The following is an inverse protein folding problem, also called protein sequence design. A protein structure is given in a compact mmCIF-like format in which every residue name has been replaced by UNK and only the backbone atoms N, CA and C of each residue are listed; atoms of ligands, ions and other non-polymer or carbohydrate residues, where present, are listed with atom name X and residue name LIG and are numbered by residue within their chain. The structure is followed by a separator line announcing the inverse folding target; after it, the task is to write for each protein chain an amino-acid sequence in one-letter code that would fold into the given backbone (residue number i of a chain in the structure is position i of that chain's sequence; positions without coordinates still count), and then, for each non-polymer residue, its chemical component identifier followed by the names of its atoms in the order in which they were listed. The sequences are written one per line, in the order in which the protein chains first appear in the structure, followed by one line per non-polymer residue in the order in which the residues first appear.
data_IF_180340003191
#
_entry.id   IF_180340003191
#
_cell.length_a   1.000
_cell.length_b   1.000
_cell.length_c   1.000
_cell.angle_alpha   90.00
_cell.angle_beta   90.00
_cell.angle_gamma   90.00
#
_symmetry.space_group_name_H-M   'P 1'
#
loop_
_entity.id
_entity.type
_entity.pdbx_description
1 polymer ?
#
# COMPACT_ATOMS: atom_id res chain seq x y z
N UNK A 1 -59.83 5.65 7.31
CA UNK A 1 -58.99 6.41 6.78
C UNK A 1 -58.34 6.67 8.21
N UNK A 2 -57.13 6.55 7.79
CA UNK A 2 -55.62 6.56 8.57
C UNK A 2 -54.94 7.80 8.53
N UNK A 3 -55.42 8.44 9.35
CA UNK A 3 -54.50 10.10 9.04
C UNK A 3 -53.06 10.11 9.75
N UNK A 4 -51.82 9.64 8.82
CA UNK A 4 -50.60 9.85 9.24
C UNK A 4 -50.50 11.25 9.27
N UNK A 5 -50.19 11.31 10.99
CA UNK A 5 -49.55 12.59 11.47
C UNK A 5 -47.70 12.14 10.95
N UNK A 6 -47.57 13.24 10.01
CA UNK A 6 -46.44 13.74 9.89
C UNK A 6 -45.77 14.50 10.85
N UNK A 7 -44.95 13.64 12.04
CA UNK A 7 -44.11 14.69 13.17
C UNK A 7 -42.63 15.38 12.44
N UNK A 8 -42.36 16.01 11.94
CA UNK A 8 -41.94 17.33 11.86
C UNK A 8 -40.40 16.87 12.68
N UNK A 9 -39.39 16.13 11.71
CA UNK A 9 -38.02 16.18 12.84
C UNK A 9 -37.52 17.81 12.67
N UNK A 10 -36.79 17.69 13.77
CA UNK A 10 -36.29 19.24 14.79
C UNK A 10 -34.81 19.03 13.27
N UNK A 11 -35.01 20.63 12.49
CA UNK A 11 -34.09 21.05 11.87
C UNK A 11 -32.35 20.60 12.76
N UNK A 12 -31.67 20.03 12.42
CA UNK A 12 -30.50 20.02 13.44
C UNK A 12 -29.17 20.94 12.60
N UNK A 13 -29.43 22.14 13.34
CA UNK A 13 -29.00 23.46 13.38
C UNK A 13 -27.90 23.00 14.37
N UNK A 14 -26.58 22.93 14.01
CA UNK A 14 -25.38 22.62 14.72
C UNK A 14 -24.61 21.61 14.24
N UNK A 15 -23.75 21.30 13.21
CA UNK A 15 -22.68 20.24 12.95
C UNK A 15 -21.62 21.08 13.68
N UNK A 16 -21.16 20.65 14.92
CA UNK A 16 -19.93 21.07 15.19
C UNK A 16 -19.23 20.55 14.53
N UNK A 17 -18.44 21.31 13.56
CA UNK A 17 -17.12 20.74 13.02
C UNK A 17 -16.01 20.63 13.48
N UNK A 18 -15.99 19.20 14.34
CA UNK A 18 -14.59 18.89 15.00
C UNK A 18 -13.15 19.43 14.18
N UNK A 19 -12.72 20.55 14.36
CA UNK A 19 -11.47 20.63 13.62
C UNK A 19 -10.68 19.71 13.64
N UNK A 20 -10.17 19.03 12.62
CA UNK A 20 -9.87 18.33 12.06
C UNK A 20 -7.83 19.02 12.22
N UNK A 21 -7.48 18.64 13.42
CA UNK A 21 -6.29 18.41 14.51
C UNK A 21 -5.67 17.49 13.82
N UNK A 22 -4.84 17.98 12.58
CA UNK A 22 -3.17 17.23 12.59
C UNK A 22 -2.57 17.17 13.17
N UNK A 23 -2.03 15.79 13.47
CA UNK A 23 -1.34 15.57 14.44
C UNK A 23 -0.21 15.92 13.63
N UNK A 24 0.45 16.43 15.05
CA UNK A 24 2.06 17.01 14.51
C UNK A 24 2.84 15.28 14.31
N UNK A 25 3.53 15.41 13.04
CA UNK A 25 4.03 14.71 12.04
C UNK A 25 4.92 13.90 13.44
N UNK A 26 5.72 12.83 13.75
CA UNK A 26 6.56 12.32 14.53
C UNK A 26 7.94 12.32 13.67
N UNK A 27 8.51 12.65 14.60
CA UNK A 27 10.19 12.83 14.01
C UNK A 27 10.55 11.61 13.49
N UNK A 28 11.28 11.56 12.40
CA UNK A 28 12.20 10.44 11.76
C UNK A 28 12.72 10.15 12.69
N UNK A 29 13.83 8.71 12.78
CA UNK A 29 14.54 8.18 13.56
C UNK A 29 15.56 8.63 12.49
N UNK A 30 17.18 9.00 13.54
CA UNK A 30 18.24 9.27 12.90
C UNK A 30 18.73 8.50 11.38
N UNK A 31 18.86 7.64 11.75
CA UNK A 31 19.05 6.15 10.89
C UNK A 31 17.94 6.03 10.18
N UNK A 32 17.02 6.81 9.87
CA UNK A 32 15.75 6.26 8.40
C UNK A 32 16.51 5.94 7.65
N UNK A 33 16.16 5.02 6.81
CA UNK A 33 15.67 4.28 6.01
C UNK A 33 15.15 4.57 4.87
N UNK A 34 15.34 4.73 3.76
CA UNK A 34 13.98 5.21 3.02
C UNK A 34 14.46 4.68 1.26
N UNK A 35 13.31 4.53 0.37
CA UNK A 35 13.72 4.80 -1.11
C UNK A 35 12.97 5.36 -2.24
N UNK A 36 14.00 5.93 -2.58
CA UNK A 36 13.86 6.88 -3.71
C UNK A 36 13.49 6.32 -4.66
N UNK A 37 12.40 6.75 -5.28
CA UNK A 37 11.70 6.83 -6.57
C UNK A 37 11.14 7.91 -7.39
N UNK A 38 12.41 8.12 -8.75
CA UNK A 38 12.07 8.79 -9.35
C UNK A 38 10.98 8.80 -10.90
N UNK A 39 9.91 9.42 -10.77
CA UNK A 39 8.96 8.63 -12.09
C UNK A 39 9.52 9.51 -13.50
N UNK A 40 10.16 10.35 -13.17
CA UNK A 40 10.61 10.89 -14.34
C UNK A 40 11.97 10.09 -14.93
N UNK A 41 12.80 9.49 -14.69
CA UNK A 41 13.38 8.71 -14.85
C UNK A 41 12.86 7.13 -14.94
N UNK A 42 12.14 6.65 -14.84
CA UNK A 42 11.69 5.49 -14.48
C UNK A 42 11.09 5.36 -15.98
N UNK A 43 11.52 4.30 -16.78
CA UNK A 43 11.22 3.82 -18.40
C UNK A 43 10.50 2.36 -18.16
N UNK A 44 9.99 1.96 -17.08
CA UNK A 44 8.57 0.93 -16.92
C UNK A 44 9.31 -0.41 -17.02
N UNK A 45 10.45 -0.51 -17.01
CA UNK A 45 11.49 -1.86 -17.85
C UNK A 45 11.13 -3.16 -16.44
N UNK A 46 10.31 -2.32 -15.26
CA UNK A 46 9.84 -3.86 -14.40
C UNK A 46 11.52 -4.79 -13.70
N UNK A 47 12.52 -4.21 -13.86
CA UNK A 47 13.75 -5.26 -13.43
C UNK A 47 13.52 -5.15 -12.19
N UNK A 48 13.34 -3.73 -11.30
CA UNK A 48 12.81 -4.16 -9.96
C UNK A 48 11.96 -4.89 -9.43
N UNK A 49 11.08 -5.01 -10.00
CA UNK A 49 9.93 -6.02 -9.44
C UNK A 49 10.46 -7.51 -9.63
N UNK A 50 11.32 -7.50 -11.20
CA UNK A 50 12.06 -9.14 -11.09
C UNK A 50 13.03 -9.32 -9.92
N UNK A 51 13.85 -8.33 -9.50
CA UNK A 51 15.26 -8.56 -8.91
C UNK A 51 14.29 -8.40 -7.47
N UNK A 52 13.30 -7.73 -7.09
CA UNK A 52 12.74 -7.79 -5.59
C UNK A 52 12.65 -9.57 -5.58
N UNK A 53 11.63 -10.20 -6.91
CA UNK A 53 10.93 -11.60 -6.60
C UNK A 53 12.21 -12.34 -6.67
N UNK A 54 13.15 -12.50 -7.08
CA UNK A 54 14.33 -13.43 -6.90
C UNK A 54 15.05 -12.93 -5.46
N UNK A 55 14.93 -11.91 -4.96
CA UNK A 55 15.11 -11.96 -3.80
C UNK A 55 14.84 -12.63 -2.71
N UNK A 56 13.49 -12.30 -2.58
CA UNK A 56 12.72 -12.94 -1.90
C UNK A 56 12.29 -14.53 -2.27
N UNK A 57 12.62 -15.07 -3.44
CA UNK A 57 12.14 -16.24 -3.49
C UNK A 57 10.62 -16.83 -4.15
N UNK A 58 10.77 -15.04 -4.84
CA UNK A 58 9.12 -15.44 -5.34
C UNK A 58 8.68 -15.59 -6.33
N UNK A 59 7.84 -16.31 -6.95
CA UNK A 59 6.97 -16.83 -8.12
C UNK A 59 7.09 -15.71 -9.10
N UNK A 60 7.04 -15.93 -10.52
CA UNK A 60 6.90 -14.95 -11.22
C UNK A 60 5.40 -14.85 -11.15
N UNK A 61 4.30 -13.50 -11.72
CA UNK A 61 3.25 -13.64 -11.88
C UNK A 61 2.75 -13.25 -12.62
N UNK A 62 2.11 -13.07 -13.68
CA UNK A 62 1.45 -12.47 -14.98
C UNK A 62 0.12 -12.08 -15.03
N UNK A 63 -0.40 -11.12 -14.99
CA UNK A 63 -1.19 -10.87 -15.24
C UNK A 63 -2.20 -11.28 -16.93
N UNK A 64 -3.53 -11.81 -16.88
CA UNK A 64 -4.23 -12.71 -18.12
C UNK A 64 -4.24 -11.70 -18.95
N UNK A 65 -4.65 -10.57 -18.63
CA UNK A 65 -5.04 -9.34 -19.45
C UNK A 65 -3.52 -9.08 -20.48
N UNK A 66 -3.78 -8.83 -21.59
CA UNK A 66 -2.98 -8.83 -22.68
C UNK A 66 -1.97 -7.14 -22.56
N UNK A 67 -2.07 -6.77 -21.51
CA UNK A 67 -1.48 -5.34 -20.90
C UNK A 67 -0.12 -5.55 -20.57
N UNK A 68 1.29 -5.78 -21.62
CA UNK A 68 2.07 -6.43 -21.10
C UNK A 68 3.17 -4.75 -20.62
N UNK A 69 2.11 -3.82 -20.42
CA UNK A 69 2.60 -2.56 -19.83
C UNK A 69 2.43 -2.48 -18.12
N UNK A 70 1.19 -3.13 -17.66
CA UNK A 70 0.83 -2.99 -16.55
C UNK A 70 0.68 -4.44 -15.58
N UNK A 71 1.49 -5.40 -16.25
CA UNK A 71 2.32 -6.72 -15.72
C UNK A 71 3.09 -6.75 -14.18
N UNK A 72 2.79 -7.06 -13.72
CA UNK A 72 2.06 -7.55 -12.67
C UNK A 72 0.75 -6.17 -12.42
N UNK A 73 -0.79 -6.82 -12.09
CA UNK A 73 -1.43 -5.26 -12.40
C UNK A 73 -1.33 -4.75 -10.78
N UNK A 74 -1.35 -5.54 -10.04
CA UNK A 74 -1.31 -4.48 -8.34
C UNK A 74 -0.33 -5.61 -7.49
N UNK A 75 0.16 -5.25 -6.37
CA UNK A 75 0.78 -5.99 -5.21
C UNK A 75 -0.39 -7.55 -4.95
N UNK A 76 0.64 -8.31 -4.87
CA UNK A 76 0.03 -9.71 -3.78
C UNK A 76 0.73 -10.08 -3.35
N UNK A 77 0.27 -11.31 -2.96
CA UNK A 77 0.97 -12.47 -1.50
C UNK A 77 2.63 -12.88 -2.39
N UNK A 78 2.47 -12.99 -3.74
CA UNK A 78 3.69 -12.82 -4.24
C UNK A 78 4.49 -12.02 -5.10
N UNK A 79 4.13 -10.73 -5.11
CA UNK A 79 4.22 -9.63 -5.64
C UNK A 79 4.46 -8.42 -4.07
N UNK A 80 5.74 -7.96 -4.18
CA UNK A 80 5.72 -6.96 -3.04
C UNK A 80 6.07 -5.50 -3.48
N UNK A 81 6.38 -5.73 -4.85
CA UNK A 81 6.29 -4.06 -5.55
C UNK A 81 5.89 -4.39 -7.10
N UNK A 82 5.20 -3.21 -7.43
CA UNK A 82 4.71 -3.27 -8.86
C UNK A 82 5.02 -1.92 -9.79
N UNK A 83 5.15 -1.77 -10.63
CA UNK A 83 5.22 -0.48 -11.31
C UNK A 83 4.15 -0.02 -12.62
N UNK A 84 3.15 0.87 -11.65
CA UNK A 84 2.20 1.21 -12.22
C UNK A 84 2.14 1.90 -13.75
N UNK A 85 1.67 1.78 -14.62
CA UNK A 85 1.54 2.59 -16.24
C UNK A 85 -0.02 3.49 -15.70
N UNK A 86 0.46 4.66 -15.34
CA UNK A 86 -1.25 5.55 -15.94
C UNK A 86 -0.92 6.30 -17.31
N UNK A 87 -2.12 6.21 -17.57
CA UNK A 87 -2.40 7.00 -18.76
C UNK A 87 -3.83 7.74 -18.90
N UNK A 88 -3.32 8.79 -19.58
CA UNK A 88 -4.75 9.87 -19.83
C UNK A 88 -4.49 10.27 -21.06
N UNK A 89 -5.63 9.77 -22.11
CA UNK A 89 -6.19 9.84 -23.40
C UNK A 89 -5.49 8.90 -24.16
N UNK A 90 -4.90 9.00 -25.34
CA UNK A 90 -4.09 8.71 -26.36
C UNK A 90 -2.81 8.71 -25.85
N UNK A 91 -1.73 7.72 -25.07
CA UNK A 91 -0.69 7.99 -24.54
C UNK A 91 0.14 7.62 -25.56
N UNK A 92 1.09 9.23 -25.92
CA UNK A 92 1.79 8.98 -26.69
C UNK A 92 3.45 9.58 -26.44
N UNK A 93 3.50 10.83 -25.62
CA UNK A 93 4.44 11.30 -24.49
C UNK A 93 4.24 10.93 -23.20
N UNK A 94 5.73 10.58 -22.45
CA UNK A 94 5.77 10.42 -20.97
C UNK A 94 6.35 11.30 -20.47
N UNK A 95 4.91 11.96 -19.47
CA UNK A 95 5.28 13.05 -18.07
C UNK A 95 4.29 13.98 -18.93
N UNK A 96 3.39 14.31 -20.19
CA UNK A 96 2.44 15.29 -20.19
C UNK A 96 1.17 14.78 -19.53
N UNK A 97 0.79 16.28 -19.49
CA UNK A 97 -0.72 16.19 -19.06
C UNK A 97 -1.72 15.58 -19.59
N UNK A 98 -1.97 15.99 -20.93
CA UNK A 98 -2.25 15.34 -21.88
C UNK A 98 -2.09 14.30 -22.74
N UNK A 99 -2.85 13.39 -23.24
CA UNK A 99 -2.37 11.74 -23.76
C UNK A 99 -0.92 11.96 -23.50
N UNK A 100 -0.67 12.05 -22.40
CA UNK A 100 0.22 11.10 -21.92
C UNK A 100 0.35 10.03 -20.91
N UNK A 101 1.73 9.66 -20.62
CA UNK A 101 1.39 8.04 -19.45
C UNK A 101 2.98 8.39 -18.34
N UNK A 102 2.60 7.51 -17.35
CA UNK A 102 3.87 8.10 -16.28
C UNK A 102 3.90 6.73 -15.64
N UNK A 103 5.29 6.26 -15.13
CA UNK A 103 5.15 5.22 -14.00
C UNK A 103 5.68 5.29 -12.69
N UNK A 104 4.53 4.97 -12.32
CA UNK A 104 4.63 5.26 -10.50
C UNK A 104 4.96 3.90 -9.84
N UNK A 105 5.73 3.68 -8.77
CA UNK A 105 6.13 2.50 -8.30
C UNK A 105 5.19 2.52 -7.08
N UNK A 106 4.48 1.37 -7.06
CA UNK A 106 3.45 1.27 -5.99
C UNK A 106 4.38 -0.21 -4.94
N UNK A 107 5.08 -0.17 -3.77
CA UNK A 107 5.63 -0.70 -2.55
C UNK A 107 5.37 -0.38 -1.30
N UNK A 108 5.69 -0.85 -0.28
CA UNK A 108 5.08 -0.64 1.00
C UNK A 108 5.95 1.27 1.85
N UNK A 109 5.71 1.74 1.83
CA UNK A 109 5.99 2.93 2.36
C UNK A 109 6.73 3.07 4.01
N UNK A 110 6.70 2.26 4.43
CA UNK A 110 7.47 2.33 5.59
C UNK A 110 6.71 3.66 6.38
N UNK A 111 5.74 3.86 6.89
CA UNK A 111 5.27 5.12 6.78
C UNK A 111 5.63 5.33 8.55
N UNK A 112 6.26 6.48 8.67
CA UNK A 112 5.94 7.60 9.97
C UNK A 112 5.50 7.15 11.05
N UNK A 113 3.81 7.21 10.75
CA UNK A 113 2.81 6.63 11.74
C UNK A 113 2.45 5.41 11.06
N UNK A 114 2.96 4.13 10.94
CA UNK A 114 2.40 3.02 10.58
C UNK A 114 1.08 2.60 11.28
N UNK A 115 0.08 2.58 10.19
CA UNK A 115 -1.13 2.23 11.30
C UNK A 115 -1.69 0.81 10.79
N UNK A 116 -0.49 0.05 9.89
CA UNK A 116 -0.55 -1.46 10.18
C UNK A 116 -0.09 -1.95 11.44
N UNK A 117 0.76 -1.15 12.12
CA UNK A 117 1.31 -1.47 13.35
C UNK A 117 0.68 -1.11 14.02
N UNK A 118 0.12 -0.14 14.40
CA UNK A 118 -1.41 0.18 15.78
C UNK A 118 -2.17 -0.86 15.35
N UNK A 119 -2.84 -1.21 13.98
CA UNK A 119 -3.69 -1.98 14.25
C UNK A 119 -3.80 -3.48 14.50
N UNK A 120 -2.26 -3.83 14.54
CA UNK A 120 -1.83 -5.65 14.97
C UNK A 120 -2.32 -5.88 16.32
N UNK A 121 -2.98 -6.79 16.63
CA UNK A 121 -2.88 -7.19 17.74
C UNK A 121 -2.02 -7.86 19.09
N UNK A 122 -1.28 -8.51 18.14
CA UNK A 122 -0.45 -9.73 18.60
C UNK A 122 1.11 -8.95 17.93
N UNK A 123 0.85 -7.78 17.80
CA UNK A 123 2.72 -6.96 17.51
C UNK A 123 3.31 -7.66 16.34
N UNK A 124 2.59 -8.54 15.67
CA UNK A 124 3.47 -9.12 14.41
C UNK A 124 4.19 -8.27 13.87
N UNK A 125 3.42 -6.68 13.25
CA UNK A 125 3.74 -5.52 12.32
C UNK A 125 4.58 -4.96 13.21
N UNK A 126 6.25 -4.74 13.31
CA UNK A 126 6.63 -3.69 13.93
C UNK A 126 7.14 -2.70 13.18
N UNK A 127 7.79 -1.57 13.96
CA UNK A 127 8.39 -0.49 13.53
C UNK A 127 9.94 -0.39 14.46
N UNK A 128 10.95 -0.49 13.56
CA UNK A 128 12.25 -0.76 13.93
C UNK A 128 12.30 0.87 14.45
N UNK A 129 13.16 0.99 15.32
CA UNK A 129 12.92 2.72 15.90
C UNK A 129 13.63 3.14 15.41
N UNK A 130 15.39 2.49 15.01
CA UNK A 130 16.90 3.09 14.52
C UNK A 130 16.35 3.36 12.89
N UNK A 131 16.09 2.51 12.14
CA UNK A 131 15.78 2.61 10.51
C UNK A 131 14.61 3.08 10.17
N UNK A 132 13.72 2.58 11.12
CA UNK A 132 12.21 3.30 10.42
C UNK A 132 11.58 2.16 9.90
N UNK A 133 12.27 1.34 9.72
CA UNK A 133 11.05 0.07 8.70
C UNK A 133 10.28 -0.59 9.61
N UNK A 134 9.50 -1.07 8.39
CA UNK A 134 8.61 -1.43 9.04
C UNK A 134 8.48 -3.23 8.62
N UNK A 135 8.79 -3.66 9.83
CA UNK A 135 8.99 -5.41 9.69
C UNK A 135 7.79 -6.11 9.76
N UNK A 136 7.61 -7.56 9.56
CA UNK A 136 6.69 -8.46 10.08
C UNK A 136 7.05 -9.69 9.93
N UNK A 137 6.64 -10.24 11.43
CA UNK A 137 7.01 -11.46 12.09
C UNK A 137 6.11 -12.08 11.67
N UNK A 138 6.13 -13.50 11.12
CA UNK A 138 5.27 -14.41 10.58
C UNK A 138 4.35 -15.34 11.73
N UNK A 139 5.66 -15.47 12.60
CA UNK A 139 5.33 -16.42 13.68
C UNK A 139 4.33 -16.00 14.65
N UNK A 140 4.20 -14.57 15.01
CA UNK A 140 3.55 -13.97 15.88
C UNK A 140 2.29 -14.07 15.05
N UNK A 141 2.31 -13.85 13.89
CA UNK A 141 0.76 -13.42 13.05
C UNK A 141 -0.12 -14.57 13.22
N UNK A 142 -1.00 -14.24 13.43
CA UNK A 142 -2.69 -14.95 14.11
C UNK A 142 -3.62 -14.71 12.53
N UNK A 143 -3.09 -14.12 11.41
CA UNK A 143 -3.81 -13.91 10.28
C UNK A 143 -4.97 -13.10 9.86
N UNK A 144 -5.31 -11.90 10.85
CA UNK A 144 -6.53 -11.74 11.80
C UNK A 144 -6.83 -9.74 10.26
N UNK A 145 -5.99 -9.83 9.91
CA UNK A 145 -5.80 -8.77 8.63
C UNK A 145 -6.33 -7.57 8.60
N UNK A 146 -6.16 -7.31 9.61
CA UNK A 146 -6.35 -5.89 10.21
C UNK A 146 -5.30 -5.00 10.08
N UNK A 147 -3.98 -5.45 9.78
CA UNK A 147 -2.84 -4.83 8.94
C UNK A 147 -3.11 -4.10 7.49
N UNK A 148 -4.48 -5.33 6.86
CA UNK A 148 -4.37 -5.09 5.03
C UNK A 148 -5.78 -3.65 5.70
N UNK A 149 -6.63 -3.68 6.03
CA UNK A 149 -7.76 -2.59 5.97
C UNK A 149 -7.05 -1.52 6.81
N UNK A 150 -6.34 -1.66 7.74
CA UNK A 150 -6.22 -0.38 8.08
C UNK A 150 -5.29 0.32 7.31
N UNK A 151 -4.51 -0.17 5.98
CA UNK A 151 -3.26 0.61 5.70
C UNK A 151 -4.24 1.18 4.25
N UNK A 152 -3.98 2.35 3.79
CA UNK A 152 -4.60 3.40 3.20
C UNK A 152 -3.93 3.19 2.21
N UNK A 153 -2.79 2.52 1.88
CA UNK A 153 -1.96 1.96 0.37
C UNK A 153 -2.35 0.69 0.07
N UNK A 154 -3.68 -0.43 0.77
CA UNK A 154 -3.35 -1.52 0.63
C UNK A 154 -2.35 -2.30 0.11
N UNK A 155 -0.95 -2.18 1.00
CA UNK A 155 0.07 -2.86 0.72
C UNK A 155 0.18 -4.14 1.00
N UNK A 156 -0.21 -4.22 2.67
CA UNK A 156 -0.09 -5.61 3.14
C UNK A 156 -1.22 -6.57 2.42
N UNK A 157 -0.80 -7.95 1.77
CA UNK A 157 -1.57 -8.52 0.88
C UNK A 157 -1.99 -10.04 1.80
N UNK A 158 -2.57 -10.78 1.47
CA UNK A 158 -2.73 -12.16 2.49
C UNK A 158 -2.28 -12.99 0.93
N UNK A 159 -1.87 -14.26 1.57
CA UNK A 159 -1.41 -15.34 0.69
C UNK A 159 -2.87 -16.60 0.68
N UNK A 160 -3.78 -15.99 0.05
CA UNK A 160 -5.59 -16.90 -0.22
C UNK A 160 -4.88 -18.24 -0.32
N UNK A 161 -3.88 -18.58 -1.72
CA UNK A 161 -3.82 -20.27 -2.35
C UNK A 161 -2.53 -20.73 -1.30
N UNK A 162 -2.33 -20.17 -0.14
CA UNK A 162 -1.27 -20.98 0.78
C UNK A 162 -2.18 -22.19 1.69
N UNK A 163 -1.57 -23.10 1.72
CA UNK A 163 -2.30 -23.72 2.96
C UNK A 163 -1.91 -23.16 4.39
N UNK A 164 -1.35 -22.71 4.65
CA UNK A 164 -0.94 -21.33 5.87
C UNK A 164 -0.85 -20.06 5.39
N UNK A 165 -2.18 -19.62 5.19
CA UNK A 165 -2.13 -17.91 4.68
C UNK A 165 -1.23 -17.19 5.80
N UNK A 166 -0.69 -16.42 5.03
CA UNK A 166 0.42 -14.85 5.52
C UNK A 166 0.14 -14.13 5.45
N UNK A 167 0.40 -12.77 5.48
CA UNK A 167 0.84 -11.29 5.22
C UNK A 167 1.89 -11.68 4.21
N UNK A 168 2.12 -10.98 3.55
CA UNK A 168 2.76 -10.66 2.29
C UNK A 168 3.12 -9.08 2.58
N UNK A 169 4.09 -8.57 2.39
CA UNK A 169 4.96 -7.01 2.30
C UNK A 169 6.50 -6.75 1.96
N UNK A 170 6.66 -5.74 1.46
CA UNK A 170 7.91 -4.99 1.30
C UNK A 170 8.40 -5.11 2.78
N UNK A 171 9.81 -5.55 3.21
CA UNK A 171 10.53 -5.20 4.30
C UNK A 171 11.85 -4.59 4.00
N UNK A 172 11.86 -3.57 2.83
CA UNK A 172 13.33 -3.62 2.67
C UNK A 172 14.84 -3.65 2.59
N UNK A 173 14.25 -5.20 2.20
CA UNK A 173 15.33 -6.05 2.05
C UNK A 173 16.06 -6.75 3.19
N UNK A 174 15.64 -6.34 4.47
CA UNK A 174 16.06 -6.14 6.03
C UNK A 174 17.18 -7.45 6.10
N UNK A 175 16.85 -8.30 5.47
CA UNK A 175 17.30 -10.11 5.67
C UNK A 175 18.69 -10.11 5.09
N UNK A 176 18.59 -8.82 4.52
CA UNK A 176 20.16 -9.36 3.20
C UNK A 176 21.46 -8.49 3.99
#
# INVERSE_FOLDING_TARGET
PWAASRRRSPSATGAATCPAQARDNKPLPSEALGLLFDSTLCVGCKACVAACKQANGMPLEFSTEDQYWDTPLDISGKTLNVIKAYKHGTPEVKDREENGFAFIKKSCMHCVDPSCVSACPVSAMKKDPKTGIVTYDKEACIGCRYCIAACPFGVPRFTYDSATPQISKCQLCVHR
#
